data_IF_640554058874
#
_entry.id   IF_640554058874
#
_cell.length_a   1.000
_cell.length_b   1.000
_cell.length_c   1.000
_cell.angle_alpha   90.00
_cell.angle_beta   90.00
_cell.angle_gamma   90.00
#
_symmetry.space_group_name_H-M   'P 1'
#
loop_
_entity.id
_entity.type
_entity.pdbx_description
1 polymer ?
#
# COMPACT_ATOMS: atom_id res chain seq x y z
N UNK A 1 8.05 -15.73 -5.90
CA UNK A 1 9.82 -14.81 -6.27
C UNK A 1 9.20 -13.56 -6.27
N UNK A 2 8.53 -12.38 -7.40
CA UNK A 2 8.34 -10.79 -7.28
C UNK A 2 7.54 -10.93 -6.38
N UNK A 3 6.47 -10.96 -6.04
CA UNK A 3 5.95 -10.67 -4.86
C UNK A 3 6.34 -10.48 -3.32
N UNK A 4 7.05 -11.90 -3.10
CA UNK A 4 8.38 -11.38 -1.93
C UNK A 4 9.55 -10.23 -2.29
N UNK A 5 10.18 -10.31 -3.22
CA UNK A 5 10.62 -9.22 -3.12
C UNK A 5 10.37 -7.78 -3.16
N UNK A 6 9.04 -7.80 -4.10
CA UNK A 6 7.85 -6.37 -4.08
C UNK A 6 8.11 -6.13 -2.35
N UNK A 7 7.19 -7.02 -1.80
CA UNK A 7 6.97 -6.85 -0.34
C UNK A 7 8.38 -6.16 0.77
N UNK A 8 9.73 -7.38 0.70
CA UNK A 8 10.71 -6.94 1.00
C UNK A 8 11.11 -5.68 0.50
N UNK A 9 11.24 -4.97 -0.03
CA UNK A 9 11.26 -4.04 -0.38
C UNK A 9 10.60 -2.87 0.00
N UNK A 10 9.60 -2.87 0.08
CA UNK A 10 8.52 -2.08 0.76
C UNK A 10 9.15 -1.68 2.57
N UNK A 11 8.92 -3.20 2.72
CA UNK A 11 9.37 -2.98 4.63
C UNK A 11 10.80 -2.22 4.71
N UNK A 12 11.53 -2.90 3.62
CA UNK A 12 12.79 -2.05 4.25
C UNK A 12 13.16 -0.32 3.99
N UNK A 13 12.43 0.02 2.74
CA UNK A 13 11.79 1.80 2.74
C UNK A 13 11.35 1.77 3.57
N UNK A 14 10.16 1.33 4.76
CA UNK A 14 9.16 1.77 4.94
C UNK A 14 10.45 1.89 6.84
N UNK A 15 11.23 1.12 7.37
CA UNK A 15 11.98 1.37 8.20
C UNK A 15 13.16 2.06 7.97
N UNK A 16 13.81 2.26 6.63
CA UNK A 16 14.68 3.26 6.47
C UNK A 16 14.29 5.10 6.41
N UNK A 17 12.97 5.06 6.02
CA UNK A 17 12.44 6.35 6.13
C UNK A 17 11.81 6.51 7.96
N UNK A 18 12.00 5.40 8.50
CA UNK A 18 11.73 6.00 10.02
C UNK A 18 9.83 5.67 10.14
N UNK A 19 9.33 5.41 9.68
CA UNK A 19 7.90 4.92 9.45
C UNK A 19 7.43 3.93 10.54
N UNK A 20 8.54 2.68 10.05
CA UNK A 20 8.56 1.24 10.48
C UNK A 20 10.12 1.12 11.68
N UNK A 21 10.50 0.65 12.73
CA UNK A 21 11.88 0.89 13.63
C UNK A 21 13.04 0.56 12.71
N UNK A 22 14.04 1.42 12.52
CA UNK A 22 14.99 1.58 11.45
C UNK A 22 15.94 0.29 10.97
N UNK A 23 15.99 -0.75 12.64
CA UNK A 23 16.54 -1.67 12.51
C UNK A 23 16.05 -2.98 11.17
N UNK A 24 15.14 -2.68 10.62
CA UNK A 24 14.56 -3.58 9.78
C UNK A 24 14.69 -2.42 7.93
N UNK A 25 15.25 -1.09 8.22
CA UNK A 25 15.60 -0.83 7.17
C UNK A 25 17.13 -0.65 6.52
N UNK A 26 17.44 -1.99 6.70
CA UNK A 26 18.82 -2.53 6.72
C UNK A 26 19.06 -3.41 5.46
N UNK A 27 20.15 -2.83 4.55
CA UNK A 27 20.67 -3.92 3.64
C UNK A 27 22.19 -5.10 4.06
N UNK A 28 22.11 -6.13 3.41
CA UNK A 28 23.03 -7.14 3.93
C UNK A 28 24.89 -6.36 3.43
N UNK A 29 25.31 -6.52 4.31
CA UNK A 29 26.74 -5.53 4.08
C UNK A 29 27.82 -5.92 2.77
N UNK A 30 27.90 -7.17 2.45
CA UNK A 30 28.09 -7.75 1.26
C UNK A 30 27.05 -7.70 -0.37
N UNK A 31 25.49 -8.37 -0.10
CA UNK A 31 25.31 -8.33 -1.24
C UNK A 31 23.96 -7.30 -1.77
N UNK A 32 23.85 -6.47 -0.12
CA UNK A 32 23.03 -5.06 -0.44
C UNK A 32 21.46 -5.32 -1.02
N UNK A 33 21.56 -6.53 -0.11
CA UNK A 33 19.74 -7.13 -0.21
C UNK A 33 19.12 -7.00 1.44
N UNK A 34 18.03 -6.68 0.92
CA UNK A 34 16.93 -5.87 2.46
C UNK A 34 16.46 -7.49 3.02
N UNK A 35 17.85 -8.24 3.88
CA UNK A 35 17.81 -9.12 4.81
C UNK A 35 16.83 -9.27 5.71
N UNK A 36 16.70 -8.86 6.82
CA UNK A 36 15.62 -8.37 7.46
C UNK A 36 14.36 -8.51 6.89
N UNK A 37 13.61 -7.47 6.18
CA UNK A 37 12.52 -7.27 5.36
C UNK A 37 12.59 -8.79 5.06
N UNK A 38 13.23 -9.36 3.89
CA UNK A 38 13.02 -10.83 3.79
C UNK A 38 12.73 -11.85 4.46
N UNK A 39 13.35 -12.05 5.77
CA UNK A 39 13.08 -12.77 6.75
C UNK A 39 11.67 -12.26 7.22
N UNK A 40 11.43 -11.19 7.56
CA UNK A 40 10.08 -10.84 8.24
C UNK A 40 8.81 -11.32 7.19
N UNK A 41 9.08 -10.76 5.76
CA UNK A 41 7.74 -11.72 4.82
C UNK A 41 7.89 -13.11 5.05
N UNK A 42 8.98 -13.53 4.98
CA UNK A 42 9.27 -15.49 5.14
C UNK A 42 8.33 -15.86 6.16
N UNK A 43 8.59 -15.23 7.35
CA UNK A 43 7.85 -15.74 8.77
C UNK A 43 6.24 -15.31 8.72
N UNK A 44 6.08 -14.55 8.02
CA UNK A 44 4.92 -13.74 7.97
C UNK A 44 4.13 -14.65 6.90
N UNK A 45 4.34 -15.14 5.74
CA UNK A 45 4.47 -16.28 4.71
C UNK A 45 3.56 -17.34 5.53
N UNK A 46 4.98 -18.07 5.88
CA UNK A 46 4.32 -19.28 6.99
C UNK A 46 3.38 -19.03 7.43
N UNK A 47 3.44 -18.26 8.55
CA UNK A 47 2.61 -18.21 9.74
C UNK A 47 1.37 -18.49 9.17
N UNK A 48 0.94 -17.23 8.07
CA UNK A 48 -0.86 -17.11 7.41
C UNK A 48 -1.12 -18.56 6.35
N UNK A 49 0.21 -19.25 6.20
CA UNK A 49 -0.29 -20.19 5.26
C UNK A 49 -0.34 -21.29 6.37
N UNK A 50 0.63 -21.20 7.64
CA UNK A 50 0.07 -22.52 8.46
C UNK A 50 -1.10 -22.40 9.10
N UNK A 51 -1.71 -21.39 9.39
CA UNK A 51 -2.72 -21.63 10.26
C UNK A 51 -4.09 -21.57 8.82
N UNK A 52 -3.76 -21.50 7.51
CA UNK A 52 -4.94 -21.90 6.48
C UNK A 52 -4.70 -23.32 6.60
N UNK A 53 -3.82 -24.16 6.53
CA UNK A 53 -3.40 -25.08 6.48
C UNK A 53 -4.15 -25.94 8.00
N UNK A 54 -4.12 -25.52 9.40
CA UNK A 54 -4.39 -26.31 10.58
C UNK A 54 -5.71 -25.92 10.33
N UNK A 55 -6.39 -24.76 9.96
CA UNK A 55 -8.10 -24.27 9.60
C UNK A 55 -8.76 -25.51 8.76
N UNK A 56 -8.04 -26.26 7.76
CA UNK A 56 -8.58 -26.84 6.89
C UNK A 56 -9.10 -26.28 5.36
N UNK A 57 -8.33 -24.69 5.57
CA UNK A 57 -9.18 -23.98 4.74
C UNK A 57 -7.89 -24.17 3.22
N UNK A 58 -8.29 -24.04 1.99
CA UNK A 58 -7.48 -24.39 0.54
C UNK A 58 -6.74 -23.21 1.13
N UNK A 59 -5.40 -23.10 1.20
CA UNK A 59 -4.32 -21.91 0.84
C UNK A 59 -4.09 -21.37 -0.41
N UNK A 60 -4.70 -22.26 -1.03
CA UNK A 60 -4.33 -21.75 -2.75
C UNK A 60 -5.39 -20.92 -3.14
N UNK A 61 -6.65 -21.37 -3.45
CA UNK A 61 -7.65 -21.37 -4.20
C UNK A 61 -8.05 -19.98 -3.15
N UNK A 62 -8.37 -20.18 -2.04
CA UNK A 62 -8.82 -19.35 -0.67
C UNK A 62 -7.55 -18.07 -0.76
N UNK A 63 -6.62 -18.30 0.19
CA UNK A 63 -5.78 -17.05 0.22
C UNK A 63 -5.24 -16.33 -0.86
N UNK A 64 -5.26 -17.01 -2.53
CA UNK A 64 -4.58 -16.17 -3.39
C UNK A 64 -5.74 -15.48 -4.04
N UNK A 65 -7.29 -15.78 -3.73
CA UNK A 65 -8.21 -15.26 -4.30
C UNK A 65 -8.61 -13.58 -3.42
N UNK A 66 -8.38 -14.12 -1.88
CA UNK A 66 -8.89 -13.04 -0.91
C UNK A 66 -7.74 -12.10 -1.12
N UNK A 67 -5.68 -12.25 -1.10
CA UNK A 67 -5.29 -11.15 -1.52
C UNK A 67 -4.98 -10.57 -2.56
N UNK A 68 -5.31 -11.48 -3.94
CA UNK A 68 -4.85 -10.72 -5.10
C UNK A 68 -6.45 -9.92 -5.24
N UNK A 69 -7.47 -9.98 -4.71
CA UNK A 69 -8.75 -9.00 -4.88
C UNK A 69 -8.33 -7.40 -3.80
N UNK A 70 -8.14 -7.78 -2.34
CA UNK A 70 -7.71 -7.16 -1.24
C UNK A 70 -6.37 -6.18 -2.43
N UNK A 71 -5.05 -6.47 -2.68
CA UNK A 71 -3.91 -5.79 -3.50
C UNK A 71 -4.63 -5.11 -4.61
N UNK A 72 -5.44 -5.48 -5.87
CA UNK A 72 -5.82 -4.82 -6.67
C UNK A 72 -7.00 -3.27 -5.97
N UNK A 73 -7.40 -3.86 -4.78
CA UNK A 73 -8.31 -2.36 -4.35
C UNK A 73 -7.07 -1.81 -4.02
N UNK A 74 -6.55 -2.17 -3.32
CA UNK A 74 -5.44 -1.16 -2.34
C UNK A 74 -4.73 -0.33 -3.68
N UNK A 75 -4.14 -1.28 -4.53
CA UNK A 75 -3.83 -0.40 -5.79
C UNK A 75 -4.47 0.67 -5.75
N UNK A 76 -5.47 0.34 -6.55
CA UNK A 76 -6.45 1.50 -6.88
C UNK A 76 -7.33 2.36 -6.22
N UNK A 77 -7.49 2.57 -4.82
CA UNK A 77 -6.68 3.30 -4.01
C UNK A 77 -6.08 4.14 -3.77
N UNK A 78 -4.57 3.43 -4.10
CA UNK A 78 -3.22 4.32 -4.46
C UNK A 78 -3.53 5.34 -5.25
N UNK A 79 -3.73 4.73 -6.75
CA UNK A 79 -3.89 5.56 -7.98
C UNK A 79 -5.22 6.53 -7.92
N UNK A 80 -6.06 6.58 -7.34
CA UNK A 80 -7.24 7.21 -7.08
C UNK A 80 -6.40 8.30 -6.32
N UNK A 81 -6.04 8.20 -4.80
CA UNK A 81 -4.85 9.09 -4.08
C UNK A 81 -4.24 9.77 -4.53
N UNK A 82 -2.92 9.40 -5.88
CA UNK A 82 -2.60 9.41 -6.68
C UNK A 82 -3.08 11.19 -7.69
N UNK A 83 -4.03 10.10 -8.25
CA UNK A 83 -5.21 11.38 -9.33
C UNK A 83 -5.20 12.52 -8.30
N UNK A 84 -6.17 12.52 -7.56
CA UNK A 84 -6.63 13.20 -6.64
C UNK A 84 -5.19 14.11 -6.04
N UNK A 85 -4.23 14.09 -5.43
CA UNK A 85 -3.09 14.69 -5.33
C UNK A 85 -2.40 15.53 -6.69
N UNK A 86 -2.22 15.30 -7.60
CA UNK A 86 -1.79 15.28 -8.64
C UNK A 86 -2.85 16.91 -8.90
N UNK A 87 -4.25 16.90 -9.06
CA UNK A 87 -5.12 18.49 -8.97
C UNK A 87 -4.69 19.02 -7.29
N UNK A 88 -4.74 18.64 -6.46
CA UNK A 88 -3.99 19.58 -5.49
C UNK A 88 -3.16 19.96 -5.28
N UNK A 89 -1.76 19.17 -5.95
CA UNK A 89 -0.82 19.97 -6.30
C UNK A 89 -0.88 21.39 -7.30
N UNK A 90 -1.15 20.87 -8.39
CA UNK A 90 -1.59 22.21 -9.05
C UNK A 90 -2.19 23.06 -8.68
N UNK A 91 -3.50 23.39 -8.09
CA UNK A 91 -4.13 23.98 -7.46
C UNK A 91 -4.11 24.50 -6.35
N UNK A 92 -3.08 24.20 -5.10
CA UNK A 92 -1.89 24.59 -4.51
C UNK A 92 -0.40 25.69 -5.05
N UNK A 93 -0.36 25.10 -6.49
CA UNK A 93 0.88 25.85 -6.97
C UNK A 93 0.31 26.22 -8.49
N UNK A 94 -0.36 27.44 -8.42
CA UNK A 94 -0.58 28.10 -10.17
C UNK A 94 0.39 28.15 -11.11
N UNK A 95 1.37 28.96 -10.67
CA UNK A 95 2.97 29.28 -11.36
C UNK A 95 3.22 28.09 -12.03
N UNK A 96 2.78 26.81 -11.52
CA UNK A 96 3.64 25.98 -12.08
C UNK A 96 2.36 25.15 -13.36
N UNK A 97 1.43 25.27 -13.39
CA UNK A 97 0.21 25.06 -14.19
C UNK A 97 0.41 25.54 -15.61
N UNK A 98 0.81 25.04 -16.32
CA UNK A 98 0.60 25.53 -18.00
C UNK A 98 -0.57 24.84 -18.91
N UNK A 99 -0.77 23.93 -18.17
CA UNK A 99 -1.95 23.40 -19.09
C UNK A 99 -3.22 22.64 -18.25
N UNK A 100 -4.43 23.60 -18.23
CA UNK A 100 -5.69 22.65 -17.29
C UNK A 100 -5.92 21.50 -17.51
N UNK A 101 -6.16 21.30 -19.36
CA UNK A 101 -6.51 19.54 -19.16
C UNK A 101 -5.31 18.69 -18.68
N UNK A 102 -4.13 19.10 -19.01
CA UNK A 102 -3.61 17.96 -18.53
C UNK A 102 -2.91 17.62 -16.93
N UNK A 103 -3.33 18.88 -15.77
CA UNK A 103 -3.10 19.17 -14.72
C UNK A 103 -4.12 19.34 -13.91
N UNK A 104 -5.56 19.28 -14.32
CA UNK A 104 -6.41 19.29 -13.27
C UNK A 104 -8.19 18.09 -14.03
N UNK A 105 -8.15 18.26 -15.42
CA UNK A 105 -9.36 17.90 -16.12
C UNK A 105 -8.98 16.57 -15.84
N UNK A 106 -7.57 16.41 -16.80
CA UNK A 106 -7.78 14.51 -17.27
C UNK A 106 -7.40 13.61 -15.72
N UNK A 107 -6.60 14.44 -14.21
CA UNK A 107 -6.47 13.65 -13.52
C UNK A 107 -8.10 13.87 -12.49
N UNK A 108 -8.66 14.78 -12.87
CA UNK A 108 -10.14 14.80 -12.39
C UNK A 108 -10.93 13.97 -12.71
N UNK A 109 -11.28 13.66 -14.24
CA UNK A 109 -11.33 12.31 -14.56
C UNK A 109 -11.35 11.16 -14.30
N UNK A 110 -9.83 10.32 -14.14
CA UNK A 110 -9.16 9.39 -13.68
C UNK A 110 -9.65 9.03 -11.98
N UNK A 111 -9.55 10.45 -11.29
CA UNK A 111 -9.77 10.46 -9.80
C UNK A 111 -11.00 9.86 -10.00
N UNK A 112 -12.17 10.28 -10.54
CA UNK A 112 -13.55 9.72 -10.48
C UNK A 112 -14.05 8.54 -10.84
N UNK A 113 -13.33 8.62 -12.31
CA UNK A 113 -13.34 6.69 -12.49
C UNK A 113 -12.91 5.70 -11.51
N UNK A 114 -11.52 5.80 -10.76
CA UNK A 114 -11.13 5.23 -9.79
C UNK A 114 -12.17 4.85 -8.43
N UNK A 115 -12.97 6.42 -8.04
CA UNK A 115 -13.40 5.97 -6.98
C UNK A 115 -15.16 5.01 -7.54
N UNK A 116 -15.26 5.50 -8.74
CA UNK A 116 -16.60 4.47 -9.15
C UNK A 116 -16.49 3.14 -9.40
N UNK A 117 -14.92 2.86 -9.58
CA UNK A 117 -14.23 1.50 -9.78
C UNK A 117 -14.37 1.07 -8.36
N UNK A 118 -13.87 1.45 -7.25
CA UNK A 118 -13.67 1.15 -5.69
C UNK A 118 -14.97 1.02 -5.31
N UNK A 119 -15.75 1.68 -5.64
CA UNK A 119 -17.23 1.54 -5.09
C UNK A 119 -17.65 -0.07 -5.54
N UNK A 120 -17.55 0.00 -6.73
CA UNK A 120 -18.06 -1.21 -7.63
C UNK A 120 -17.63 -2.78 -7.14
N UNK A 121 -15.95 -2.75 -6.64
CA UNK A 121 -15.25 -3.60 -5.74
C UNK A 121 -15.70 -3.85 -5.14
N UNK A 122 -15.76 -2.64 -4.07
CA UNK A 122 -16.24 -3.25 -2.46
C UNK A 122 -17.94 -3.65 -2.16
N UNK A 123 -18.72 -3.21 -3.20
CA UNK A 123 -20.00 -3.61 -3.41
C UNK A 123 -20.18 -5.14 -3.97
N UNK A 124 -19.38 -5.53 -4.83
CA UNK A 124 -19.22 -6.73 -5.66
C UNK A 124 -17.81 -7.64 -4.61
N UNK A 125 -17.62 -7.31 -3.73
CA UNK A 125 -15.97 -7.98 -3.33
C UNK A 125 -16.55 -9.71 -3.16
N UNK A 126 -17.83 -9.90 -2.27
CA UNK A 126 -17.96 -10.81 -2.18
C UNK A 126 -18.09 -12.16 -3.46
N UNK A 127 -18.58 -11.52 -4.50
CA UNK A 127 -18.63 -11.98 -5.43
C UNK A 127 -17.42 -12.52 -6.49
N UNK A 128 -16.43 -10.96 -6.46
CA UNK A 128 -15.04 -11.27 -6.83
C UNK A 128 -14.19 -12.15 -6.15
N UNK A 129 -14.33 -12.11 -4.77
CA UNK A 129 -13.08 -12.69 -3.83
C UNK A 129 -13.79 -14.41 -3.73
N UNK A 130 -15.24 -14.96 -3.96
CA UNK A 130 -15.64 -15.75 -2.92
C UNK A 130 -16.27 -15.79 -1.34
N UNK A 131 -15.45 -14.54 -1.00
CA UNK A 131 -15.64 -14.39 0.73
C UNK A 131 -17.16 -13.88 0.87
N UNK A 132 -18.08 -14.55 1.55
CA UNK A 132 -19.51 -14.14 1.59
C UNK A 132 -19.17 -14.15 3.37
N UNK A 133 -20.16 -13.40 3.52
CA UNK A 133 -20.65 -12.74 5.22
C UNK A 133 -19.48 -11.75 5.88
N UNK A 134 -18.37 -11.92 6.78
CA UNK A 134 -17.94 -11.15 7.87
C UNK A 134 -16.96 -11.10 6.82
N UNK A 135 -16.02 -12.27 5.89
CA UNK A 135 -15.09 -11.81 5.18
C UNK A 135 -15.09 -10.61 4.38
N UNK A 136 -16.20 -10.91 2.97
CA UNK A 136 -16.71 -10.14 2.01
C UNK A 136 -16.78 -8.34 2.75
N UNK A 137 -16.53 -8.11 4.00
CA UNK A 137 -16.76 -6.47 4.52
C UNK A 137 -15.02 -6.48 5.17
N UNK A 138 -14.60 -7.48 6.21
CA UNK A 138 -13.24 -7.45 6.66
C UNK A 138 -11.89 -7.19 5.82
N UNK A 139 -12.05 -8.17 4.70
CA UNK A 139 -11.47 -8.06 3.46
C UNK A 139 -10.99 -6.66 2.93
N UNK A 140 -11.96 -6.32 2.15
CA UNK A 140 -11.93 -4.55 1.59
C UNK A 140 -11.26 -3.68 2.65
N UNK A 141 -11.97 -4.18 3.88
CA UNK A 141 -11.89 -2.98 5.08
C UNK A 141 -10.26 -3.29 5.51
N UNK A 142 -9.66 -4.09 5.25
CA UNK A 142 -8.28 -3.92 5.39
C UNK A 142 -7.56 -2.74 4.54
N UNK A 143 -7.79 -2.54 3.36
CA UNK A 143 -7.06 -1.39 2.82
C UNK A 143 -7.31 0.17 3.82
N UNK A 144 -8.66 0.38 4.09
CA UNK A 144 -9.04 1.15 4.71
C UNK A 144 -8.15 1.44 6.35
N UNK A 145 -7.95 -0.03 6.77
CA UNK A 145 -7.45 0.23 8.11
C UNK A 145 -5.41 0.10 7.86
N UNK A 146 -5.33 -0.06 6.53
CA UNK A 146 -4.14 0.08 6.24
C UNK A 146 -3.32 1.80 5.93
N UNK A 147 -4.48 2.47 5.44
CA UNK A 147 -4.42 3.77 5.11
C UNK A 147 -4.52 4.30 6.43
N UNK A 148 -5.40 4.00 7.23
CA UNK A 148 -5.61 4.62 8.76
C UNK A 148 -4.29 4.72 9.45
N UNK A 149 -3.93 3.52 9.50
CA UNK A 149 -2.42 2.73 9.78
C UNK A 149 -1.42 3.82 9.46
N UNK A 150 -1.07 3.86 7.91
CA UNK A 150 -0.15 4.73 7.02
C UNK A 150 -0.18 6.26 8.24
N UNK A 151 -1.32 6.95 7.70
CA UNK A 151 -1.53 7.82 8.27
C UNK A 151 -1.28 8.23 9.45
N UNK A 152 -1.59 7.25 10.69
CA UNK A 152 -1.25 7.96 11.98
C UNK A 152 0.34 7.41 12.11
N UNK A 153 1.23 6.78 11.35
CA UNK A 153 2.89 6.40 11.31
C UNK A 153 3.07 7.38 10.74
N UNK A 154 3.13 8.08 10.04
CA UNK A 154 2.72 9.54 8.98
C UNK A 154 3.13 10.99 10.34
N UNK A 155 1.97 10.88 10.38
CA UNK A 155 1.57 11.61 11.68
C UNK A 155 2.38 11.94 13.24
N UNK A 156 2.70 10.49 13.45
CA UNK A 156 3.74 10.48 14.50
C UNK A 156 5.19 10.72 14.15
N UNK A 157 5.31 10.74 13.12
CA UNK A 157 6.70 10.75 12.59
C UNK A 157 6.96 11.70 12.65
N UNK A 158 6.09 13.12 11.82
CA UNK A 158 5.63 14.30 11.79
C UNK A 158 6.07 15.26 13.07
N UNK A 159 5.78 14.49 14.41
CA UNK A 159 5.75 14.63 15.72
C UNK A 159 6.97 14.67 16.41
N UNK A 160 7.34 13.51 16.16
CA UNK A 160 8.84 12.91 16.86
C UNK A 160 10.01 13.84 16.02
N UNK A 161 9.73 13.23 14.26
CA UNK A 161 10.91 13.60 13.76
C UNK A 161 10.76 14.31 12.61
N UNK A 162 10.42 15.62 12.46
CA UNK A 162 9.60 16.47 11.59
C UNK A 162 10.99 16.45 10.52
N UNK A 163 12.09 16.34 10.39
CA UNK A 163 12.93 16.34 9.64
C UNK A 163 13.41 15.26 8.41
N UNK A 164 12.94 14.09 9.51
CA UNK A 164 13.13 12.66 9.08
C UNK A 164 11.05 12.91 8.08
N UNK A 165 10.28 13.33 8.26
CA UNK A 165 9.11 13.53 7.92
C UNK A 165 9.17 14.37 6.80
N UNK A 166 10.16 15.47 6.81
CA UNK A 166 10.02 16.57 5.41
C UNK A 166 11.21 15.99 3.90
N UNK A 167 11.75 14.79 4.82
CA UNK A 167 12.91 14.09 3.91
C UNK A 167 12.12 13.00 3.04
N UNK A 168 10.70 13.05 3.29
CA UNK A 168 10.18 11.27 2.99
C UNK A 168 10.21 11.24 1.46
N UNK A 169 10.17 10.47 1.26
CA UNK A 169 10.43 10.40 -0.75
C UNK A 169 11.41 11.00 -1.43
N UNK A 170 12.17 11.75 -0.65
CA UNK A 170 13.40 12.36 -1.35
C UNK A 170 14.70 11.41 -1.76
N UNK A 171 14.72 11.20 -2.95
CA UNK A 171 16.18 11.09 -3.29
C UNK A 171 17.30 10.92 -2.32
N UNK A 172 17.98 9.49 -2.19
CA UNK A 172 19.34 9.73 -1.00
C UNK A 172 20.05 11.54 -1.70
N UNK A 173 20.34 12.21 -0.79
CA UNK A 173 21.85 13.01 -1.26
C UNK A 173 22.97 11.95 -1.70
N UNK A 174 23.57 12.24 -2.58
CA UNK A 174 24.99 11.24 -2.49
C UNK A 174 25.81 12.07 -1.85
#
# INVERSE_FOLDING_TARGET
>A
LAFHNAVARYIYVSGREKLLPQTIGVTHAVHQSPHVASVIQSVLAAVVVGLFAVLGLDPVLALFSWLTNVATLGVIVMMAVASLAVVMFFRANPAAQENALKTTILPGLTFIAFVIIIYLIVINFGSLSGAGGFLGVFLPGLVLIAAIVGLLLASALKSRDPIAFENLGQPLKD
#
